data_IF_791779350331
#
_entry.id   IF_791779350331
#
_cell.length_a   1.000
_cell.length_b   1.000
_cell.length_c   1.000
_cell.angle_alpha   90.00
_cell.angle_beta   90.00
_cell.angle_gamma   90.00
#
_symmetry.space_group_name_H-M   'P 1'
#
loop_
_entity.id
_entity.type
_entity.pdbx_description
1 polymer ?
#
# COMPACT_ATOMS: atom_id res chain seq x y z
N UNK A 1 -5.22 10.43 18.15
CA UNK A 1 -3.33 10.67 18.15
C UNK A 1 -2.94 10.85 17.05
N UNK A 2 -1.73 11.52 16.79
CA UNK A 2 -1.47 11.59 15.72
C UNK A 2 -1.69 12.53 14.45
N UNK A 3 -2.73 13.43 15.17
CA UNK A 3 -3.44 14.31 14.18
C UNK A 3 -4.86 13.51 13.03
N UNK A 4 -5.21 12.39 13.58
CA UNK A 4 -6.37 11.48 12.57
C UNK A 4 -7.89 11.58 13.68
N UNK A 5 -8.74 11.25 12.56
CA UNK A 5 -9.93 11.30 13.28
C UNK A 5 -10.20 10.39 14.44
N UNK A 6 -9.46 9.39 14.48
CA UNK A 6 -9.81 8.12 15.70
C UNK A 6 -11.14 7.41 15.27
N UNK A 7 -11.38 7.74 13.88
CA UNK A 7 -12.86 7.14 13.64
C UNK A 7 -12.28 4.96 13.02
N UNK A 8 -13.66 4.89 13.47
CA UNK A 8 -13.52 3.38 13.05
C UNK A 8 -13.88 2.88 12.20
N UNK A 9 -13.61 1.10 11.78
CA UNK A 9 -14.05 0.74 10.14
C UNK A 9 -15.04 0.81 9.52
N UNK A 10 -16.46 1.01 10.26
CA UNK A 10 -17.47 1.92 9.68
C UNK A 10 -17.54 3.18 9.63
N UNK A 11 -17.07 4.16 10.16
CA UNK A 11 -17.06 5.60 9.81
C UNK A 11 -16.14 5.55 8.23
N UNK A 12 -14.63 4.81 8.57
CA UNK A 12 -14.34 4.57 6.95
C UNK A 12 -14.87 4.03 6.30
N UNK A 13 -15.85 2.83 5.86
CA UNK A 13 -16.45 2.23 4.77
C UNK A 13 -17.33 3.15 4.74
N UNK A 14 -18.21 3.98 5.48
CA UNK A 14 -18.90 4.97 5.14
C UNK A 14 -18.38 6.16 4.04
N UNK A 15 -17.51 6.54 4.52
CA UNK A 15 -16.73 7.81 4.00
C UNK A 15 -16.22 7.42 2.30
N UNK A 16 -15.78 6.19 2.07
CA UNK A 16 -15.07 5.35 0.93
C UNK A 16 -16.47 5.40 0.15
N UNK A 17 -17.98 4.91 0.62
CA UNK A 17 -19.04 4.81 0.03
C UNK A 17 -19.40 6.23 -0.57
N UNK A 18 -19.84 7.27 0.38
CA UNK A 18 -20.05 8.16 0.53
C UNK A 18 -19.04 9.38 -1.04
N UNK A 19 -18.25 9.13 -1.27
CA UNK A 19 -17.04 10.03 -1.77
C UNK A 19 -17.50 9.29 -3.10
N UNK A 20 -17.55 7.81 -3.57
CA UNK A 20 -17.69 6.84 -4.40
C UNK A 20 -18.88 7.05 -5.47
N UNK A 21 -19.74 7.57 -4.37
CA UNK A 21 -21.56 7.84 -5.23
C UNK A 21 -20.93 9.61 -6.15
N UNK A 22 -20.05 10.26 -5.91
CA UNK A 22 -20.26 11.04 -6.52
C UNK A 22 -18.55 11.24 -7.35
N UNK A 23 -17.65 10.64 -6.72
CA UNK A 23 -16.54 10.43 -7.58
C UNK A 23 -15.85 8.90 -7.23
N UNK A 24 -15.69 7.80 -7.98
CA UNK A 24 -14.96 6.77 -7.78
C UNK A 24 -13.48 6.73 -7.69
N UNK A 25 -12.90 7.84 -8.63
CA UNK A 25 -11.53 8.33 -8.16
C UNK A 25 -10.96 8.59 -7.04
N UNK A 26 -11.91 9.53 -6.36
CA UNK A 26 -11.46 10.27 -4.73
C UNK A 26 -11.53 8.84 -4.12
N UNK A 27 -12.75 8.18 -4.57
CA UNK A 27 -13.11 7.11 -2.98
C UNK A 27 -12.18 6.17 -3.39
N UNK A 28 -11.08 5.23 -4.19
CA UNK A 28 -10.34 4.74 -3.85
C UNK A 28 -8.64 5.17 -3.55
N UNK A 29 -8.52 6.25 -4.04
CA UNK A 29 -7.50 7.26 -3.43
C UNK A 29 -7.49 7.20 -1.95
N UNK A 30 -8.31 7.66 -1.54
CA UNK A 30 -8.98 7.59 0.05
C UNK A 30 -8.59 6.10 0.99
N UNK A 31 -9.16 5.17 0.10
CA UNK A 31 -9.09 3.99 0.39
C UNK A 31 -7.74 3.51 0.41
N UNK A 32 -7.01 3.40 -0.87
CA UNK A 32 -5.82 3.15 -0.94
C UNK A 32 -4.95 3.44 0.39
N UNK A 33 -4.75 4.84 0.60
CA UNK A 33 -3.91 5.42 1.05
C UNK A 33 -4.42 5.53 2.70
N UNK A 34 -5.58 4.83 3.26
CA UNK A 34 -5.94 4.97 4.51
C UNK A 34 -5.88 3.42 5.25
N UNK A 35 -6.57 2.64 4.30
CA UNK A 35 -6.14 1.44 4.55
C UNK A 35 -4.71 0.80 4.21
N UNK A 36 -4.20 0.66 3.04
CA UNK A 36 -2.77 -0.04 2.72
C UNK A 36 -1.61 0.71 3.13
N UNK A 37 -1.91 1.97 3.52
CA UNK A 37 -0.63 2.85 3.38
C UNK A 37 -0.64 3.44 5.28
N UNK A 38 -1.35 4.04 6.04
CA UNK A 38 -1.33 4.32 7.15
C UNK A 38 -2.20 2.88 8.14
N UNK A 39 -2.75 2.29 8.05
CA UNK A 39 -3.34 1.55 8.64
C UNK A 39 -1.97 0.27 9.11
N UNK A 40 -1.31 -0.08 8.21
CA UNK A 40 0.04 -1.05 8.49
C UNK A 40 0.86 -0.45 9.42
N UNK A 41 0.90 0.98 9.23
CA UNK A 41 2.39 1.86 9.61
C UNK A 41 1.55 1.79 11.56
N UNK A 42 0.25 2.26 11.40
CA UNK A 42 -0.25 2.39 12.82
C UNK A 42 -0.16 1.03 13.72
N UNK A 43 -0.90 -0.33 13.16
CA UNK A 43 -0.66 -1.06 13.62
C UNK A 43 0.78 -2.42 13.90
N UNK A 44 1.76 -1.99 12.68
CA UNK A 44 3.06 -2.86 13.04
C UNK A 44 4.43 -1.94 13.14
N UNK A 45 4.40 -0.54 12.78
CA UNK A 45 4.99 0.46 12.69
C UNK A 45 5.37 0.78 14.53
N UNK A 46 6.79 0.99 14.79
CA UNK A 46 7.35 1.44 16.07
C UNK A 46 6.94 2.91 16.27
N UNK A 47 6.82 3.30 17.17
CA UNK A 47 6.58 4.58 17.45
C UNK A 47 7.22 5.79 16.97
N UNK A 48 8.56 5.78 16.54
CA UNK A 48 9.34 6.39 15.96
C UNK A 48 8.79 6.71 14.67
N UNK A 49 8.45 5.68 13.82
CA UNK A 49 7.90 5.38 12.53
C UNK A 49 6.39 5.89 12.65
N UNK A 50 5.95 5.69 13.93
CA UNK A 50 4.60 6.46 13.83
C UNK A 50 4.59 8.06 13.86
N UNK A 51 5.34 8.36 14.75
CA UNK A 51 5.45 9.77 14.88
C UNK A 51 5.81 10.68 13.27
N UNK A 52 6.83 9.95 12.52
CA UNK A 52 7.74 10.15 11.65
C UNK A 52 6.60 10.65 10.45
N UNK A 53 6.01 9.55 10.06
CA UNK A 53 5.09 9.47 8.73
C UNK A 53 3.40 9.24 9.07
N UNK A 54 2.96 9.53 10.54
CA UNK A 54 0.97 9.37 10.17
C UNK A 54 0.75 10.70 10.61
N UNK A 55 1.36 11.84 10.73
CA UNK A 55 0.61 13.49 11.09
C UNK A 55 0.83 13.64 9.97
N UNK A 56 1.86 13.53 9.08
CA UNK A 56 1.68 13.67 7.23
C UNK A 56 0.45 13.14 6.37
N UNK A 57 0.51 11.62 6.90
CA UNK A 57 -0.40 11.12 6.26
C UNK A 57 -1.57 11.76 6.36
N UNK A 58 -2.09 11.44 7.94
CA UNK A 58 -3.20 11.75 8.51
C UNK A 58 -3.78 13.17 7.99
N UNK A 59 -3.13 14.09 7.78
CA UNK A 59 -3.42 15.12 7.46
C UNK A 59 -3.82 15.54 5.64
N UNK A 60 -3.20 14.58 4.88
CA UNK A 60 -3.39 14.41 3.55
C UNK A 60 -2.22 15.87 2.92
N UNK A 61 -0.83 16.14 4.07
CA UNK A 61 0.30 16.83 3.31
C UNK A 61 0.72 15.80 2.18
N UNK A 62 1.16 14.33 3.06
CA UNK A 62 1.29 13.25 2.36
C UNK A 62 0.51 12.27 1.51
N UNK A 63 1.01 11.56 0.85
CA UNK A 63 0.32 10.21 0.31
C UNK A 63 0.34 9.02 0.09
N UNK A 64 0.10 7.72 0.77
CA UNK A 64 0.51 6.71 0.99
C UNK A 64 0.34 5.87 -0.46
N UNK A 65 1.00 4.86 -0.60
CA UNK A 65 0.64 3.34 -1.77
C UNK A 65 0.93 2.37 -1.21
N UNK A 66 0.74 1.38 -1.66
CA UNK A 66 1.37 -0.04 -1.37
C UNK A 66 1.72 -0.89 -2.37
N UNK A 67 2.94 -1.38 -2.30
CA UNK A 67 3.59 -1.81 -3.57
C UNK A 67 3.72 -3.71 -3.27
N UNK A 68 2.55 -4.37 -3.36
CA UNK A 68 2.50 -5.58 -3.41
C UNK A 68 2.90 -6.87 -4.09
N UNK A 69 1.89 -6.03 -5.35
CA UNK A 69 1.57 -6.97 -6.70
C UNK A 69 3.13 -6.76 -7.67
N UNK A 70 3.31 -8.16 -7.98
CA UNK A 70 4.43 -7.90 -9.21
C UNK A 70 3.91 -8.88 -10.62
N UNK A 71 4.39 -8.65 -11.73
CA UNK A 71 4.32 -9.26 -13.01
C UNK A 71 4.09 -10.96 -12.81
N UNK A 72 4.94 -11.36 -11.88
CA UNK A 72 4.94 -12.73 -11.60
C UNK A 72 3.90 -13.29 -10.31
N UNK A 73 3.39 -12.43 -9.28
CA UNK A 73 2.74 -12.20 -8.07
C UNK A 73 1.88 -11.52 -7.77
N UNK A 74 0.65 -11.90 -8.51
CA UNK A 74 -0.83 -11.61 -8.30
C UNK A 74 -1.64 -12.18 -7.08
N UNK A 75 -2.53 -13.08 -7.66
CA UNK A 75 -3.22 -13.66 -6.64
C UNK A 75 -1.89 -14.67 -5.64
N UNK A 76 -1.01 -15.34 -6.06
CA UNK A 76 -0.26 -15.84 -5.05
C UNK A 76 1.15 -15.04 -4.87
N UNK A 77 0.41 -14.30 -3.64
CA UNK A 77 1.17 -12.73 -3.36
C UNK A 77 2.81 -13.51 -2.20
N UNK A 78 3.08 -15.02 -2.20
CA UNK A 78 3.96 -15.69 -1.59
C UNK A 78 4.99 -15.88 -3.25
N UNK A 79 4.67 -15.77 -4.53
CA UNK A 79 5.53 -15.32 -5.05
C UNK A 79 6.29 -14.74 -5.61
N UNK A 80 6.48 -13.23 -4.55
CA UNK A 80 7.20 -12.26 -4.93
C UNK A 80 8.35 -12.62 -4.72
N UNK A 81 9.05 -11.86 -6.03
CA UNK A 81 10.61 -12.30 -6.89
C UNK A 81 11.34 -10.59 -6.55
N UNK A 82 11.11 -9.27 -5.75
CA UNK A 82 11.61 -8.23 -5.33
C UNK A 82 12.57 -8.94 -3.74
N UNK A 83 13.45 -8.41 -3.91
CA UNK A 83 14.24 -8.96 -2.49
C UNK A 83 14.83 -7.72 -2.15
N UNK A 84 15.18 -7.78 -0.83
CA UNK A 84 15.78 -6.78 0.46
C UNK A 84 16.54 -7.44 0.89
N UNK A 85 18.10 -6.96 0.68
CA UNK A 85 19.29 -7.58 1.25
C UNK A 85 20.10 -6.58 2.23
N UNK A 86 20.17 -7.39 3.35
CA UNK A 86 20.60 -6.05 4.84
C UNK A 86 22.35 -6.24 4.18
N UNK A 87 22.73 -4.90 4.23
CA UNK A 87 23.79 -4.33 3.96
C UNK A 87 24.41 -3.30 5.29
N UNK A 88 25.30 -3.67 5.69
CA UNK A 88 25.59 -2.84 7.25
C UNK A 88 24.09 -2.48 7.84
N UNK A 89 23.68 -1.37 7.82
CA UNK A 89 23.08 -0.52 8.75
C UNK A 89 21.69 -0.29 7.59
N UNK A 90 22.26 -0.92 6.43
CA UNK A 90 20.83 -0.30 5.34
C UNK A 90 20.22 -1.94 4.55
N UNK A 91 18.74 -1.76 4.02
CA UNK A 91 18.25 -2.61 3.14
C UNK A 91 18.10 -2.16 1.95
N UNK A 92 19.04 -3.30 0.97
CA UNK A 92 19.15 -2.86 -0.77
C UNK A 92 18.22 -3.49 -1.13
N UNK A 93 17.30 -2.77 -1.63
CA UNK A 93 16.07 -3.22 -2.41
C UNK A 93 16.15 -3.32 -3.90
N UNK A 94 15.69 -4.41 -4.41
CA UNK A 94 16.04 -4.91 -6.17
C UNK A 94 14.80 -5.42 -6.36
N UNK A 95 13.97 -5.01 -7.70
CA UNK A 95 13.02 -4.90 -8.34
C UNK A 95 11.82 -4.51 -8.98
N UNK A 96 11.04 -5.13 -8.77
CA UNK A 96 9.63 -4.45 -9.33
C UNK A 96 8.18 -4.37 -8.73
N UNK A 97 7.46 -3.58 -8.80
CA UNK A 97 6.20 -3.73 -8.53
C UNK A 97 4.77 -2.93 -9.59
N UNK A 98 3.72 -3.80 -9.44
CA UNK A 98 3.02 -3.62 -10.73
C UNK A 98 1.61 -2.93 -10.07
N UNK A 99 1.07 -2.15 -11.09
CA UNK A 99 -0.65 -1.79 -10.64
C UNK A 99 -0.59 -0.99 -9.08
N UNK A 100 0.07 -0.14 -9.17
CA UNK A 100 0.26 0.74 -7.91
C UNK A 100 -0.47 2.12 -7.68
N UNK A 101 -1.66 2.04 -7.15
CA UNK A 101 -2.49 3.01 -7.22
C UNK A 101 -1.92 4.04 -6.13
N UNK A 102 -2.13 5.23 -6.44
CA UNK A 102 -1.23 6.47 -6.09
C UNK A 102 0.21 6.49 -5.94
N UNK A 103 0.72 5.52 -7.36
CA UNK A 103 1.60 4.90 -7.92
C UNK A 103 3.09 6.20 -7.79
N UNK A 104 2.72 7.30 -8.74
CA UNK A 104 3.45 8.42 -8.97
C UNK A 104 3.22 9.36 -7.54
N UNK A 105 2.33 9.81 -7.53
CA UNK A 105 1.85 11.22 -5.96
C UNK A 105 2.03 10.78 -5.32
N UNK A 106 2.44 9.43 -4.31
CA UNK A 106 2.57 8.93 -2.99
C UNK A 106 3.98 9.15 -2.86
N UNK A 107 3.81 9.98 -1.41
CA UNK A 107 5.08 10.34 -0.68
C UNK A 107 5.65 9.18 0.22
N UNK A 108 4.82 8.26 0.50
CA UNK A 108 4.98 6.97 1.36
C UNK A 108 4.70 5.66 0.91
N UNK A 109 5.54 4.73 0.82
CA UNK A 109 5.25 3.66 0.05
C UNK A 109 5.48 2.27 1.40
N UNK A 110 4.75 1.50 1.25
CA UNK A 110 4.69 0.02 1.98
C UNK A 110 5.30 -1.04 1.18
N UNK A 111 6.17 -1.24 0.89
CA UNK A 111 6.86 -2.58 0.21
C UNK A 111 7.66 -3.86 0.45
N UNK A 112 6.54 -4.63 0.16
CA UNK A 112 6.71 -6.64 0.26
C UNK A 112 7.76 -6.92 -0.37
N UNK A 113 9.09 -7.34 0.31
CA UNK A 113 10.10 -8.10 -0.30
C UNK A 113 10.92 -9.13 0.28
N UNK A 114 11.33 -10.21 -0.25
CA UNK A 114 11.76 -11.09 0.03
C UNK A 114 13.42 -11.24 0.49
N UNK A 115 13.39 -11.31 2.09
CA UNK A 115 14.30 -11.22 2.68
C UNK A 115 15.51 -12.15 2.86
N UNK A 116 14.75 -13.50 2.80
CA UNK A 116 15.33 -14.60 2.52
C UNK A 116 14.79 -15.87 2.41
N UNK A 117 15.54 -17.13 2.71
CA UNK A 117 14.60 -18.42 2.43
C UNK A 117 14.99 -19.10 3.98
N UNK A 118 13.88 -19.07 4.70
CA UNK A 118 13.92 -20.42 5.59
C UNK A 118 13.22 -21.58 5.58
N UNK A 119 13.46 -22.55 6.18
CA UNK A 119 12.93 -23.87 6.11
C UNK A 119 11.91 -23.78 7.28
N UNK A 120 10.72 -24.55 6.90
CA UNK A 120 9.47 -24.27 7.53
C UNK A 120 8.74 -26.53 7.13
N UNK A 121 9.05 -26.87 8.17
CA UNK A 121 8.39 -28.65 8.20
C UNK A 121 8.93 -29.16 6.73
N UNK A 122 9.98 -28.93 6.71
CA UNK A 122 11.09 -29.72 5.93
C UNK A 122 10.93 -29.10 4.34
N UNK A 123 9.90 -27.77 4.39
CA UNK A 123 9.91 -27.23 3.00
C UNK A 123 10.49 -25.88 3.32
N UNK A 124 11.52 -25.22 1.69
CA UNK A 124 12.24 -23.99 1.96
C UNK A 124 11.02 -22.99 1.27
N UNK A 125 10.68 -22.21 2.29
CA UNK A 125 9.76 -20.81 1.85
C UNK A 125 10.17 -19.55 1.70
N UNK A 126 9.93 -18.89 0.88
CA UNK A 126 10.68 -17.36 0.82
C UNK A 126 9.98 -16.71 2.48
N UNK A 127 11.12 -15.95 2.92
CA UNK A 127 11.43 -15.44 4.36
C UNK A 127 10.76 -13.72 3.55
N UNK A 128 9.41 -12.98 3.75
CA UNK A 128 9.15 -12.33 3.43
C UNK A 128 9.05 -11.13 4.31
N UNK A 129 9.33 -10.03 4.09
CA UNK A 129 9.36 -8.57 4.60
C UNK A 129 8.51 -6.89 4.74
N UNK A 130 8.75 -6.48 5.67
CA UNK A 130 7.73 -5.03 5.08
C UNK A 130 8.75 -3.75 5.26
N UNK A 131 8.60 -3.37 4.07
CA UNK A 131 9.32 -1.51 4.20
C UNK A 131 8.84 -0.53 3.90
N UNK A 132 9.26 0.66 4.97
CA UNK A 132 8.92 2.05 4.24
C UNK A 132 9.75 2.71 3.34
N UNK A 133 9.42 2.88 2.47
CA UNK A 133 10.66 4.06 1.40
C UNK A 133 10.09 4.75 1.43
N UNK A 134 10.80 6.11 0.95
CA UNK A 134 10.36 7.30 0.72
C UNK A 134 10.43 7.88 -0.58
N UNK A 135 9.49 8.65 -0.83
CA UNK A 135 9.64 9.04 -2.49
C UNK A 135 10.94 9.57 -2.77
N UNK A 136 12.11 9.91 -4.16
CA UNK A 136 13.07 10.28 -4.01
C UNK A 136 14.10 9.81 -3.25
N UNK A 137 13.82 8.05 -2.68
CA UNK A 137 15.23 7.65 -2.41
C UNK A 137 16.06 6.95 -3.73
N UNK A 138 17.11 7.25 -3.54
CA UNK A 138 17.54 6.52 -4.49
C UNK A 138 17.75 5.44 -4.98
N UNK A 139 17.62 5.39 -6.26
CA UNK A 139 17.55 3.58 -6.64
C UNK A 139 15.97 3.33 -6.97
N UNK A 140 15.08 4.26 -6.46
CA UNK A 140 13.39 4.21 -6.48
C UNK A 140 13.02 4.81 -7.58
N UNK A 141 12.70 4.48 -8.95
CA UNK A 141 11.84 4.90 -9.77
C UNK A 141 10.93 4.46 -10.32
N UNK A 142 9.97 5.18 -10.86
CA UNK A 142 8.64 4.84 -12.00
C UNK A 142 8.67 4.49 -13.05
N UNK A 143 8.11 3.10 -13.40
CA UNK A 143 7.89 2.66 -14.60
C UNK A 143 6.84 3.34 -15.49
N UNK A 144 6.17 2.17 -16.27
CA UNK A 144 5.16 2.53 -17.30
C UNK A 144 3.59 3.07 -16.01
N UNK A 145 3.25 3.89 -16.51
CA UNK A 145 1.80 4.21 -16.06
C UNK A 145 0.85 3.70 -16.83
N UNK A 146 -0.35 3.19 -16.26
CA UNK A 146 -1.39 2.35 -16.79
C UNK A 146 -2.39 2.75 -17.45
N UNK A 147 -2.98 2.31 -18.62
CA UNK A 147 -3.95 2.98 -19.31
C UNK A 147 -5.23 1.89 -18.87
N UNK A 148 -5.97 2.92 -18.09
CA UNK A 148 -7.26 1.59 -17.66
C UNK A 148 -8.33 2.44 -18.14
N UNK A 149 -9.41 1.52 -18.41
CA UNK A 149 -10.69 2.11 -18.63
C UNK A 149 -11.65 2.54 -18.35
N UNK A 150 -11.38 2.28 -16.82
CA UNK A 150 -12.33 3.49 -15.53
C UNK A 150 -11.50 4.23 -14.90
N UNK A 151 -11.70 5.10 -13.56
CA UNK A 151 -10.83 5.44 -12.23
C UNK A 151 -9.86 6.42 -12.88
N UNK A 152 -9.53 6.74 -14.03
CA UNK A 152 -8.76 7.36 -14.91
C UNK A 152 -7.55 8.33 -13.76
N UNK A 153 -8.67 8.97 -12.91
CA UNK A 153 -7.86 10.02 -12.14
C UNK A 153 -7.51 10.20 -11.11
N UNK A 154 -7.31 8.70 -11.04
CA UNK A 154 -6.21 7.74 -9.46
C UNK A 154 -5.17 7.12 -10.71
N UNK A 155 -3.76 7.28 -10.03
CA UNK A 155 -2.40 7.52 -10.98
C UNK A 155 -2.55 5.44 -10.64
N UNK A 156 -1.79 4.52 -11.65
CA UNK A 156 -1.90 3.60 -11.44
C UNK A 156 -0.16 3.31 -12.31
N UNK A 157 1.00 3.28 -11.33
CA UNK A 157 2.33 2.84 -11.70
C UNK A 157 2.95 1.83 -11.60
N UNK A 158 3.92 1.76 -12.44
CA UNK A 158 4.77 0.41 -11.71
C UNK A 158 6.04 1.31 -10.92
N UNK A 159 6.32 0.44 -9.62
CA UNK A 159 7.83 0.94 -9.29
C UNK A 159 8.55 0.35 -9.82
N UNK A 160 9.93 0.82 -9.78
CA UNK A 160 10.97 -0.07 -9.94
C UNK A 160 12.31 0.30 -8.92
N UNK A 161 12.58 -0.63 -8.49
CA UNK A 161 14.14 -0.93 -7.41
C UNK A 161 15.34 -0.81 -8.32
N UNK A 162 16.03 -0.16 -8.01
CA UNK A 162 17.81 -0.97 -8.58
C UNK A 162 18.74 -0.03 -7.30
N UNK A 163 18.92 -1.12 -6.48
CA UNK A 163 20.24 -0.56 -5.32
C UNK A 163 19.23 0.34 -4.84
N UNK A 164 18.22 0.27 -4.73
CA UNK A 164 17.21 0.88 -3.98
C UNK A 164 17.97 0.83 -2.01
N UNK A 165 18.24 1.75 -1.37
CA UNK A 165 19.00 1.58 -0.38
C UNK A 165 18.05 2.26 0.75
N UNK A 166 17.88 2.00 1.74
CA UNK A 166 16.90 2.19 2.84
C UNK A 166 17.61 2.11 4.60
N UNK A 167 17.68 2.72 5.29
CA UNK A 167 18.02 2.41 6.41
C UNK A 167 17.02 1.03 7.13
N UNK A 168 17.80 0.74 7.87
CA UNK A 168 17.81 -0.31 8.42
C UNK A 168 16.37 -0.15 9.30
N UNK A 169 16.40 0.78 10.24
CA UNK A 169 14.86 1.12 10.88
C UNK A 169 13.81 1.16 10.12
N UNK A 170 13.72 1.31 8.52
CA UNK A 170 12.44 1.49 7.79
C UNK A 170 11.62 0.15 7.41
N UNK A 171 12.62 -0.91 7.66
CA UNK A 171 11.69 -2.04 8.46
C UNK A 171 10.41 -2.33 9.57
N UNK A 172 9.15 -2.26 8.47
CA UNK A 172 8.10 -2.07 9.35
C UNK A 172 7.22 -3.68 9.92
N UNK A 173 7.35 -3.71 11.11
CA UNK A 173 7.42 -5.11 11.72
C UNK A 173 8.78 -5.32 12.31
N UNK A 174 8.19 -6.81 12.29
CA UNK A 174 9.89 -7.85 12.08
C UNK A 174 9.96 -8.95 11.15
N UNK A 175 11.37 -9.00 10.58
CA UNK A 175 12.00 -9.63 9.47
C UNK A 175 10.92 -11.14 9.67
N UNK A 176 10.63 -11.12 8.20
CA UNK A 176 9.81 -12.73 8.08
C UNK A 176 8.12 -12.26 7.73
N UNK A 177 7.61 -11.02 8.58
CA UNK A 177 6.31 -10.81 9.00
C UNK A 177 5.44 -10.23 7.77
N UNK A 178 6.31 -10.14 6.52
CA UNK A 178 5.77 -9.25 5.65
C UNK A 178 4.48 -9.82 5.37
N UNK A 179 4.77 -11.24 4.91
CA UNK A 179 3.39 -11.63 4.06
C UNK A 179 2.46 -12.01 5.30
N UNK A 180 2.27 -11.42 6.99
CA UNK A 180 1.27 -11.60 7.67
C UNK A 180 0.96 -10.05 7.76
N UNK A 181 1.80 -9.58 7.34
CA UNK A 181 1.21 -7.41 7.42
C UNK A 181 0.83 -7.47 5.85
N UNK A 182 1.14 -7.76 4.40
CA UNK A 182 0.06 -7.67 3.55
C UNK A 182 -1.58 -8.27 3.74
N UNK A 183 -1.52 -9.53 4.22
CA UNK A 183 -2.65 -10.41 4.02
C UNK A 183 -3.74 -9.38 5.72
N UNK A 184 -2.95 -8.99 6.46
CA UNK A 184 -3.68 -8.05 7.35
C UNK A 184 -4.68 -6.61 6.99
N UNK A 185 -3.43 -6.00 6.16
CA UNK A 185 -3.35 -4.54 5.06
C UNK A 185 -4.74 -5.08 4.12
N UNK A 186 -4.62 -6.05 3.51
CA UNK A 186 -5.67 -6.31 2.54
C UNK A 186 -7.08 -6.68 2.94
N UNK A 187 -7.24 -7.09 4.26
CA UNK A 187 -8.21 -7.58 4.65
C UNK A 187 -9.14 -6.43 5.03
N UNK A 188 -8.15 -5.01 5.76
CA UNK A 188 -9.23 -3.59 5.98
C UNK A 188 -9.17 -3.01 4.36
N UNK A 189 -8.61 -3.39 3.13
CA UNK A 189 -8.38 -2.55 1.88
C UNK A 189 -9.54 -3.60 1.46
N UNK A 190 -10.04 -4.92 1.42
CA UNK A 190 -11.18 -5.69 1.26
C UNK A 190 -12.58 -4.78 1.41
N UNK A 191 -12.93 -4.37 2.61
CA UNK A 191 -13.66 -3.83 3.37
C UNK A 191 -14.23 -2.59 2.34
N UNK A 192 -13.08 -1.66 2.05
CA UNK A 192 -13.02 -0.27 1.60
C UNK A 192 -13.40 -0.05 0.22
N UNK A 193 -12.91 -1.25 -1.17
CA UNK A 193 -13.12 -1.61 -2.14
C UNK A 193 -14.89 -2.46 -2.21
N UNK A 194 -15.05 -3.03 -1.14
CA UNK A 194 -16.98 -3.33 -1.22
C UNK A 194 -17.50 -2.15 -0.72
N UNK A 195 -17.11 -0.89 -0.42
CA UNK A 195 -17.79 -0.02 -0.42
C UNK A 195 -18.12 0.81 -1.27
N UNK A 196 -16.55 1.39 -1.98
CA UNK A 196 -16.40 1.81 -3.30
C UNK A 196 -17.46 1.17 -4.10
N UNK A 197 -17.37 -0.06 -4.30
CA UNK A 197 -18.54 -0.49 -5.59
C UNK A 197 -19.62 -0.41 -4.76
N UNK A 198 -20.55 -0.60 -3.84
CA UNK A 198 -21.76 -0.21 -3.66
C UNK A 198 -22.01 1.47 -3.64
N UNK A 199 -20.70 2.49 -3.31
CA UNK A 199 -21.06 4.01 -4.02
C UNK A 199 -21.25 3.96 -4.89
N UNK A 200 -20.33 3.15 -5.87
CA UNK A 200 -20.63 3.70 -7.23
C UNK A 200 -21.87 2.90 -7.68
N UNK A 201 -22.38 1.98 -7.51
CA UNK A 201 -23.58 1.29 -7.46
C UNK A 201 -24.65 2.70 -7.42
N UNK A 202 -24.89 2.90 -5.87
CA UNK A 202 -26.15 3.62 -5.46
C UNK A 202 -25.84 5.35 -6.18
N UNK A 203 -25.12 5.58 -6.11
CA UNK A 203 -24.67 7.13 -7.23
C UNK A 203 -24.88 7.14 -8.70
N UNK A 204 -24.78 5.85 -9.24
CA UNK A 204 -25.60 5.08 -10.80
C UNK A 204 -27.07 5.00 -10.51
N UNK A 205 -27.94 4.97 -9.02
CA UNK A 205 -29.40 4.15 -9.62
C UNK A 205 -29.92 5.61 -9.27
N UNK A 206 -29.31 6.30 -7.95
CA UNK A 206 -30.10 7.62 -8.06
C UNK A 206 -30.05 8.71 -9.21
N UNK A 207 -28.79 9.09 -10.02
CA UNK A 207 -28.81 9.59 -11.41
C UNK A 207 -29.72 9.52 -12.13
N UNK A 208 -29.83 7.90 -12.49
CA UNK A 208 -30.73 7.23 -13.51
C UNK A 208 -32.48 7.21 -13.03
N UNK A 209 -32.79 7.22 -11.69
CA UNK A 209 -34.10 7.70 -11.27
C UNK A 209 -34.11 8.69 -11.14
N UNK A 210 -33.66 10.08 -10.93
CA UNK A 210 -33.57 11.43 -11.46
C UNK A 210 -34.09 11.85 -12.73
N UNK A 211 -33.56 11.10 -13.83
CA UNK A 211 -33.42 11.48 -15.33
C UNK A 211 -34.62 10.86 -15.45
#
# INVERSE_FOLDING_TARGET
>A
EYGGQGCDTLTYAMCVEELSKVCATTGVIVSAHTSLCIDPIMTFGTEEQKQKYVPDLASGRKIGAFGLTEPGAGTDAQGQQTKAVLDGDEWVINGSKCFITNGKEADVYIVIAVTGIVEKRGRKMKEISSFIVEKGTPGFTFGTKEKKMGIKGSSTYELIFTDCRIPKENMLGKQGQGFKIAMHTLDGGRIGIAAQALGIAEGALERTVAY
#
